data_IF_131861913909
#
_entry.id   IF_131861913909
#
_cell.length_a   1.000
_cell.length_b   1.000
_cell.length_c   1.000
_cell.angle_alpha   90.00
_cell.angle_beta   90.00
_cell.angle_gamma   90.00
#
_symmetry.space_group_name_H-M   'P 1'
#
loop_
_entity.id
_entity.type
_entity.pdbx_description
1 polymer ?
#
# COMPACT_ATOMS: atom_id res chain seq x y z
N UNK A 1 28.12 17.32 1.63
CA UNK A 1 29.22 17.19 2.36
C UNK A 1 29.38 15.56 1.57
N UNK A 2 30.31 15.51 1.01
CA UNK A 2 30.81 13.93 0.45
C UNK A 2 30.79 12.88 1.42
N UNK A 3 30.04 12.38 0.72
CA UNK A 3 30.47 10.26 1.61
C UNK A 3 31.80 10.08 0.73
N UNK A 4 32.68 9.80 0.88
CA UNK A 4 33.84 9.23 0.41
C UNK A 4 33.79 7.91 0.49
N UNK A 5 33.12 6.78 -0.28
CA UNK A 5 32.97 5.33 -0.36
C UNK A 5 34.68 4.79 0.00
N UNK A 6 35.86 5.20 0.89
CA UNK A 6 36.80 4.45 1.25
C UNK A 6 36.29 2.90 1.23
N UNK A 7 36.63 2.05 0.71
CA UNK A 7 36.62 0.70 1.30
C UNK A 7 37.81 0.52 2.19
N UNK A 8 37.29 1.16 3.78
CA UNK A 8 38.14 0.62 4.68
C UNK A 8 38.10 -0.92 5.23
N UNK A 9 39.01 -1.44 5.49
CA UNK A 9 39.26 -3.14 5.67
C UNK A 9 37.89 -3.53 6.47
N UNK A 10 37.46 -4.46 6.61
CA UNK A 10 36.59 -4.76 7.73
C UNK A 10 37.11 -5.69 9.37
N UNK A 11 36.54 -4.93 10.02
CA UNK A 11 37.04 -5.27 11.33
C UNK A 11 36.46 -6.46 11.73
N UNK A 12 36.92 -7.99 12.42
CA UNK A 12 37.07 -9.04 13.01
C UNK A 12 35.20 -8.93 12.97
N UNK A 13 34.72 -8.34 14.38
CA UNK A 13 33.30 -8.30 14.53
C UNK A 13 32.39 -8.07 13.43
N UNK A 14 32.58 -6.75 12.05
CA UNK A 14 31.89 -6.99 10.89
C UNK A 14 31.86 -7.93 10.28
N UNK A 15 33.18 -8.21 9.77
CA UNK A 15 33.13 -9.79 9.07
C UNK A 15 32.16 -11.28 9.59
N UNK A 16 32.02 -11.06 10.81
CA UNK A 16 31.55 -11.81 11.74
C UNK A 16 29.43 -11.63 11.45
N UNK A 17 29.98 -10.55 11.35
CA UNK A 17 28.55 -9.61 11.24
C UNK A 17 27.50 -9.97 9.71
N UNK A 18 28.95 -9.81 8.85
CA UNK A 18 28.25 -10.84 7.51
C UNK A 18 27.69 -12.29 7.64
N UNK A 19 28.70 -12.86 8.56
CA UNK A 19 28.14 -14.19 8.31
C UNK A 19 27.09 -14.36 9.83
N UNK A 20 26.68 -13.93 10.77
CA UNK A 20 25.53 -14.00 11.38
C UNK A 20 24.12 -13.76 10.60
N UNK A 21 24.15 -12.80 9.39
CA UNK A 21 23.50 -12.71 8.82
C UNK A 21 22.52 -13.98 8.11
N UNK A 22 23.84 -14.59 7.47
CA UNK A 22 23.51 -16.22 7.41
C UNK A 22 22.67 -17.00 8.14
N UNK A 23 23.08 -17.01 9.23
CA UNK A 23 23.17 -17.14 10.65
C UNK A 23 21.30 -17.36 11.15
N UNK A 24 20.61 -15.94 10.30
CA UNK A 24 19.52 -15.30 11.02
C UNK A 24 19.89 -14.77 12.32
N UNK A 25 21.30 -14.25 13.45
CA UNK A 25 20.75 -13.89 14.32
C UNK A 25 20.92 -12.15 14.10
N UNK A 26 20.16 -11.96 13.66
CA UNK A 26 19.72 -10.19 13.86
C UNK A 26 20.07 -9.52 14.76
N UNK A 27 19.70 -9.90 16.24
CA UNK A 27 19.84 -9.19 17.25
C UNK A 27 21.26 -9.00 17.94
N UNK A 28 21.95 -9.95 17.43
CA UNK A 28 23.51 -10.22 17.93
C UNK A 28 23.74 -9.14 16.74
N UNK A 29 23.72 -8.76 15.70
CA UNK A 29 24.41 -7.79 15.12
C UNK A 29 23.74 -6.43 15.50
N UNK A 30 22.65 -6.20 15.60
CA UNK A 30 21.59 -4.92 15.80
C UNK A 30 23.00 -4.75 17.43
N UNK A 31 22.94 -5.40 18.37
CA UNK A 31 24.05 -5.08 19.41
C UNK A 31 24.93 -4.50 19.11
N UNK A 32 25.85 -5.56 18.09
CA UNK A 32 27.14 -4.92 17.97
C UNK A 32 27.41 -3.48 17.05
N UNK A 33 26.44 -3.59 16.79
CA UNK A 33 26.37 -1.71 16.06
C UNK A 33 25.82 -1.14 16.89
N UNK A 34 25.18 -0.94 18.21
CA UNK A 34 24.79 -0.66 19.10
C UNK A 34 25.91 0.11 19.99
N UNK A 35 26.70 -0.99 20.21
CA UNK A 35 27.97 -1.32 21.03
C UNK A 35 29.15 -0.27 20.10
N UNK A 36 28.73 -0.25 19.11
CA UNK A 36 29.97 0.32 17.64
C UNK A 36 31.22 -0.27 17.11
N UNK A 37 30.76 -1.79 17.75
CA UNK A 37 31.87 -2.72 17.11
C UNK A 37 31.77 -2.84 15.38
N UNK A 38 30.34 -2.53 15.40
CA UNK A 38 30.02 -2.60 13.53
C UNK A 38 29.64 -1.48 12.93
N UNK A 39 30.17 -0.71 11.84
CA UNK A 39 29.64 0.47 11.11
C UNK A 39 28.73 -0.26 10.74
N UNK A 40 26.94 0.01 10.85
CA UNK A 40 26.13 0.17 9.83
C UNK A 40 26.50 -0.11 8.44
N UNK A 41 27.42 0.64 7.70
CA UNK A 41 27.37 0.68 6.33
C UNK A 41 28.47 0.20 5.81
N UNK A 42 29.17 -0.68 6.65
CA UNK A 42 30.25 -1.97 6.07
C UNK A 42 29.84 -2.24 5.23
N UNK A 43 31.08 -2.85 4.43
CA UNK A 43 30.82 -3.46 2.85
C UNK A 43 31.49 -4.55 2.71
N UNK A 44 30.90 -5.50 2.62
CA UNK A 44 31.33 -7.14 2.62
C UNK A 44 31.88 -6.82 0.78
N UNK A 45 32.90 -8.12 0.27
CA UNK A 45 33.87 -8.13 -0.42
C UNK A 45 32.49 -8.24 -1.80
N UNK A 46 31.76 -8.07 -1.66
CA UNK A 46 31.04 -7.98 -3.13
C UNK A 46 30.50 -6.49 -3.00
N UNK A 47 30.71 -5.29 -1.93
CA UNK A 47 30.19 -3.92 -2.06
C UNK A 47 28.97 -4.15 -1.40
N UNK A 48 28.36 -5.43 -0.48
CA UNK A 48 27.10 -5.21 -0.19
C UNK A 48 27.21 -5.03 1.30
N UNK A 49 26.10 -3.94 1.87
CA UNK A 49 25.68 -3.51 3.21
C UNK A 49 25.46 -4.56 4.05
N UNK A 50 25.15 -4.64 5.48
CA UNK A 50 24.26 -5.18 5.75
C UNK A 50 22.83 -4.90 5.83
N UNK A 51 22.16 -4.12 4.96
CA UNK A 51 20.94 -3.64 4.52
C UNK A 51 20.55 -4.43 3.73
N UNK A 52 21.24 -4.65 2.69
CA UNK A 52 21.57 -5.62 1.21
C UNK A 52 21.25 -6.71 1.14
N UNK A 53 21.97 -7.39 2.27
CA UNK A 53 21.89 -8.62 2.69
C UNK A 53 20.53 -9.13 3.18
N UNK A 54 19.99 -8.43 4.29
CA UNK A 54 18.99 -8.21 4.56
C UNK A 54 17.57 -7.95 4.09
N UNK A 55 17.76 -7.90 3.05
CA UNK A 55 17.05 -7.39 1.99
C UNK A 55 16.73 -8.68 0.81
N UNK A 56 17.79 -8.85 0.62
CA UNK A 56 17.96 -10.37 -0.06
C UNK A 56 17.73 -11.57 0.25
N UNK A 57 17.61 -11.60 2.24
CA UNK A 57 16.73 -12.57 2.83
C UNK A 57 15.80 -12.23 3.27
N UNK A 58 14.83 -11.05 3.04
CA UNK A 58 13.71 -10.51 3.41
C UNK A 58 13.56 -10.47 4.12
N UNK A 59 14.06 -9.90 5.27
CA UNK A 59 13.56 -9.87 6.63
C UNK A 59 13.16 -8.42 7.14
N UNK A 60 11.96 -8.19 6.94
CA UNK A 60 11.35 -6.44 6.85
C UNK A 60 12.23 -6.10 8.24
N UNK A 61 11.73 -6.62 9.73
CA UNK A 61 12.12 -6.73 10.64
C UNK A 61 13.89 -5.89 10.79
N UNK A 62 14.37 -6.48 10.61
CA UNK A 62 15.62 -6.62 10.53
C UNK A 62 16.17 -5.52 9.48
N UNK A 63 15.65 -5.29 8.23
CA UNK A 63 15.88 -4.53 7.27
C UNK A 63 15.21 -2.76 8.43
N UNK A 64 14.22 -2.95 8.85
CA UNK A 64 13.79 -1.51 9.22
C UNK A 64 14.65 -1.18 10.83
N UNK A 65 15.29 -2.36 11.20
CA UNK A 65 15.98 -1.81 12.64
C UNK A 65 17.27 -1.14 12.34
N UNK A 66 18.24 -1.50 11.09
CA UNK A 66 19.27 -1.03 10.10
C UNK A 66 19.01 0.12 9.49
N UNK A 67 17.66 0.84 9.02
CA UNK A 67 17.18 1.52 8.75
C UNK A 67 17.38 2.91 9.62
N UNK A 68 16.76 2.22 10.81
CA UNK A 68 16.32 3.32 12.18
C UNK A 68 17.82 3.60 12.44
N UNK A 69 18.99 2.81 12.26
CA UNK A 69 20.56 3.15 12.72
C UNK A 69 21.24 3.56 11.72
N UNK A 70 20.78 4.39 10.82
CA UNK A 70 21.12 5.10 9.56
C UNK A 70 22.21 4.26 8.42
N UNK A 71 21.21 2.93 8.11
CA UNK A 71 22.01 2.45 7.02
C UNK A 71 21.42 2.97 5.53
N UNK A 72 22.50 2.67 4.89
CA UNK A 72 21.96 3.59 3.61
C UNK A 72 21.40 2.84 2.30
N UNK A 73 20.12 3.15 2.11
CA UNK A 73 19.01 2.68 1.34
C UNK A 73 19.50 2.71 -0.22
N UNK A 74 20.18 3.31 -0.68
CA UNK A 74 20.67 3.71 -2.34
C UNK A 74 22.16 3.34 -2.12
N UNK A 75 22.82 1.62 -1.04
CA UNK A 75 23.97 1.44 -1.57
C UNK A 75 23.50 1.10 -3.30
N UNK A 76 25.05 0.72 -3.89
CA UNK A 76 24.95 0.16 -4.94
C UNK A 76 26.16 -0.77 -4.75
N UNK A 77 25.88 -2.25 -5.33
CA UNK A 77 26.75 -3.52 -4.85
C UNK A 77 27.59 -3.38 -6.12
N UNK A 78 29.10 -3.70 -5.86
CA UNK A 78 29.97 -3.69 -6.87
C UNK A 78 29.82 -4.37 -7.92
N UNK A 79 29.39 -5.72 -7.91
CA UNK A 79 29.40 -6.85 -9.22
C UNK A 79 28.22 -6.11 -10.33
N UNK A 80 27.08 -6.27 -9.87
CA UNK A 80 26.35 -5.66 -10.93
C UNK A 80 25.68 -4.72 -10.22
N UNK A 81 25.80 -3.73 -9.42
CA UNK A 81 25.03 -2.29 -9.06
C UNK A 81 23.90 -2.49 -8.70
N UNK A 82 23.43 -3.90 -7.99
CA UNK A 82 22.04 -4.14 -7.20
C UNK A 82 21.97 -3.00 -6.19
N UNK A 83 20.66 -2.66 -5.99
CA UNK A 83 20.35 -1.73 -4.68
C UNK A 83 19.26 -2.87 -3.65
N UNK A 84 19.43 -2.38 -2.61
CA UNK A 84 18.64 -3.30 -1.56
C UNK A 84 16.97 -3.27 -1.90
N UNK A 85 16.36 -2.51 -2.98
CA UNK A 85 15.07 -2.44 -3.65
C UNK A 85 15.03 -3.30 -4.66
N UNK A 86 16.12 -3.63 -5.44
CA UNK A 86 16.16 -4.75 -6.20
C UNK A 86 15.93 -6.16 -5.57
N UNK A 87 16.86 -6.16 -4.55
CA UNK A 87 16.96 -7.46 -3.79
C UNK A 87 15.56 -7.94 -3.04
N UNK A 88 14.73 -6.64 -2.57
CA UNK A 88 13.38 -6.77 -2.05
C UNK A 88 12.28 -7.19 -2.89
N UNK A 89 13.11 -6.76 -4.14
CA UNK A 89 11.93 -7.08 -5.36
C UNK A 89 12.08 -8.53 -5.92
N UNK A 90 13.38 -8.78 -6.18
CA UNK A 90 13.43 -10.20 -6.49
C UNK A 90 12.93 -11.44 -5.28
N UNK A 91 12.99 -11.10 -4.01
CA UNK A 91 12.24 -11.70 -3.16
C UNK A 91 10.90 -11.94 -3.00
N UNK A 92 10.30 -10.91 -3.92
CA UNK A 92 8.89 -10.58 -4.29
C UNK A 92 8.16 -10.28 -3.00
N UNK A 93 9.15 -10.05 -1.79
CA UNK A 93 8.30 -8.88 -0.55
C UNK A 93 7.96 -7.93 -1.06
N UNK A 94 6.63 -7.33 -0.86
CA UNK A 94 6.01 -5.94 -0.75
C UNK A 94 5.87 -5.23 0.09
N UNK A 95 6.36 -5.54 1.09
CA UNK A 95 6.18 -4.94 2.42
C UNK A 95 7.59 -4.30 2.76
N UNK A 96 8.52 -4.76 2.26
CA UNK A 96 9.71 -4.84 1.82
C UNK A 96 10.12 -3.85 1.13
N UNK A 97 9.70 -3.81 -0.32
CA UNK A 97 9.53 -2.78 -1.62
C UNK A 97 9.06 -1.11 -0.53
N UNK A 98 8.04 -1.44 -0.33
CA UNK A 98 7.25 -0.48 0.55
C UNK A 98 8.05 0.26 1.73
N UNK A 99 8.65 -0.60 2.19
CA UNK A 99 9.88 -0.06 3.81
C UNK A 99 10.25 1.11 3.25
N UNK A 100 11.50 0.18 1.77
CA UNK A 100 12.44 0.95 1.23
C UNK A 100 12.40 2.11 0.81
N UNK A 101 11.29 1.97 -0.11
CA UNK A 101 10.72 3.36 -0.76
C UNK A 101 10.48 4.54 -0.14
N UNK A 102 9.76 4.27 0.87
CA UNK A 102 9.36 5.41 1.92
C UNK A 102 10.80 5.91 3.02
N UNK A 103 11.66 5.06 3.18
CA UNK A 103 13.15 5.91 3.40
C UNK A 103 13.75 6.28 2.33
N UNK A 104 13.29 5.89 1.47
CA UNK A 104 14.07 7.17 0.00
C UNK A 104 14.77 6.25 -0.80
N UNK A 105 14.48 5.04 -1.15
CA UNK A 105 15.31 3.85 -1.88
C UNK A 105 14.78 4.91 -3.37
N UNK A 106 15.88 4.89 -4.28
CA UNK A 106 15.62 5.39 -5.89
C UNK A 106 14.94 3.99 -6.36
N UNK A 107 13.10 4.52 -6.66
CA UNK A 107 12.67 3.54 -7.89
C UNK A 107 13.42 2.95 -9.15
N UNK A 108 13.61 3.92 -9.63
CA UNK A 108 14.71 4.03 -10.81
C UNK A 108 15.76 3.40 -11.15
N UNK A 109 16.30 3.46 -10.03
CA UNK A 109 18.06 3.04 -10.37
C UNK A 109 18.04 1.59 -11.41
N UNK A 110 18.98 1.46 -11.69
CA UNK A 110 19.08 0.68 -12.90
C UNK A 110 20.28 -0.11 -12.42
N UNK A 111 20.26 -1.43 -12.47
CA UNK A 111 21.59 -2.50 -12.60
C UNK A 111 22.48 -2.00 -13.57
N UNK A 112 24.16 -2.86 -13.86
CA UNK A 112 24.57 -2.49 -14.90
C UNK A 112 24.12 -2.88 -16.10
N UNK A 113 23.16 -4.27 -16.18
CA UNK A 113 22.65 -4.62 -17.09
C UNK A 113 21.01 -3.63 -17.48
N UNK A 114 21.09 -2.46 -16.80
CA UNK A 114 19.77 -1.37 -17.30
C UNK A 114 18.80 -2.19 -16.71
N UNK A 115 18.48 -2.67 -15.79
CA UNK A 115 17.00 -3.47 -14.84
C UNK A 115 17.06 -2.44 -14.12
N UNK A 116 15.65 -2.46 -13.67
CA UNK A 116 15.19 -1.65 -12.53
C UNK A 116 14.69 -2.67 -11.72
N UNK A 117 14.35 -2.39 -10.56
CA UNK A 117 13.89 -3.11 -9.25
C UNK A 117 12.46 -3.50 -9.71
N UNK A 118 11.18 -2.79 -10.31
CA UNK A 118 10.08 -3.26 -11.20
C UNK A 118 10.24 -4.43 -12.17
N UNK A 119 11.03 -4.29 -13.13
CA UNK A 119 11.35 -5.51 -14.11
C UNK A 119 12.21 -6.33 -13.14
N UNK A 120 12.84 -6.75 -12.07
CA UNK A 120 13.34 -7.86 -11.26
C UNK A 120 11.91 -8.59 -10.61
N UNK A 121 10.76 -7.54 -10.08
CA UNK A 121 9.80 -7.99 -9.49
C UNK A 121 8.65 -8.69 -10.72
N UNK A 122 9.06 -8.10 -11.85
CA UNK A 122 8.03 -8.30 -12.76
C UNK A 122 8.75 -10.13 -13.55
N UNK A 123 10.27 -10.16 -13.15
CA UNK A 123 10.83 -11.35 -13.14
C UNK A 123 10.41 -12.72 -12.38
N UNK A 124 9.97 -12.33 -11.44
CA UNK A 124 9.77 -13.07 -10.41
C UNK A 124 7.92 -13.62 -10.00
N UNK A 125 6.92 -12.62 -11.45
CA UNK A 125 5.93 -12.70 -11.46
C UNK A 125 5.27 -11.89 -10.22
N UNK A 126 6.00 -11.31 -9.30
CA UNK A 126 5.37 -10.63 -8.35
C UNK A 126 4.65 -9.14 -8.98
N UNK A 127 3.54 -9.01 -9.04
CA UNK A 127 2.96 -8.20 -9.27
C UNK A 127 2.26 -7.26 -8.44
N UNK A 128 2.20 -7.36 -6.80
CA UNK A 128 2.29 -6.78 -5.81
C UNK A 128 3.47 -5.64 -5.43
N UNK A 129 4.76 -6.32 -5.68
CA UNK A 129 5.90 -5.35 -5.85
C UNK A 129 5.93 -4.43 -6.64
N UNK A 130 5.43 -4.97 -8.31
CA UNK A 130 5.57 -4.12 -9.50
C UNK A 130 4.18 -3.04 -9.15
N UNK A 131 3.50 -3.18 -8.67
CA UNK A 131 2.24 -2.12 -8.49
C UNK A 131 2.56 -1.10 -7.09
N UNK A 132 2.89 -1.47 -6.40
CA UNK A 132 3.79 -0.66 -5.05
C UNK A 132 5.22 -0.41 -5.58
N UNK A 133 5.53 -0.14 -6.28
CA UNK A 133 7.34 0.52 -7.29
C UNK A 133 6.66 1.52 -7.94
N UNK A 134 6.01 1.06 -8.91
CA UNK A 134 5.33 1.63 -10.14
C UNK A 134 4.49 2.88 -9.48
N UNK A 135 3.78 2.61 -8.26
CA UNK A 135 2.78 3.91 -8.05
C UNK A 135 2.95 4.43 -6.97
N UNK A 136 4.74 4.09 -6.54
CA UNK A 136 4.73 5.07 -5.61
C UNK A 136 4.89 6.84 -5.74
N UNK A 137 4.59 7.41 -4.77
CA UNK A 137 4.90 9.20 -4.76
C UNK A 137 5.82 9.49 -3.40
N UNK A 138 7.06 9.82 -3.46
CA UNK A 138 7.55 9.98 -2.51
C UNK A 138 7.14 11.56 -1.32
N UNK A 139 7.41 11.27 -0.33
CA UNK A 139 6.99 12.46 0.99
C UNK A 139 7.73 13.72 0.32
N UNK A 140 8.68 14.06 -0.68
CA UNK A 140 9.30 15.07 -1.34
C UNK A 140 8.67 15.53 -2.21
N UNK A 141 7.96 14.74 -2.79
CA UNK A 141 7.39 14.74 -4.53
C UNK A 141 5.28 15.83 -3.71
N UNK A 142 4.87 15.36 -2.31
CA UNK A 142 3.75 15.48 -1.72
C UNK A 142 3.97 16.90 -1.47
N UNK A 143 5.58 17.11 -0.35
CA UNK A 143 5.91 18.43 0.36
C UNK A 143 6.45 19.99 -0.87
N UNK A 144 6.70 19.09 -2.08
CA UNK A 144 7.09 19.99 -2.95
C UNK A 144 5.69 20.90 -3.56
N UNK A 145 4.65 19.85 -3.83
CA UNK A 145 2.85 20.47 -3.94
C UNK A 145 2.71 21.87 -2.92
N UNK A 146 2.44 21.15 -1.51
CA UNK A 146 2.84 21.44 -0.39
C UNK A 146 3.44 22.95 -0.08
N UNK A 147 4.37 22.97 -0.03
CA UNK A 147 5.20 24.10 0.01
C UNK A 147 6.81 24.41 -1.37
N UNK A 148 6.22 24.65 -2.50
CA UNK A 148 6.89 25.33 -3.50
C UNK A 148 8.14 25.52 -3.14
N UNK A 149 8.30 26.94 -2.37
CA UNK A 149 9.66 27.25 -1.64
C UNK A 149 10.23 26.97 -0.94
N UNK A 150 9.72 25.39 -0.37
CA UNK A 150 10.16 24.85 0.90
C UNK A 150 9.95 25.56 1.65
N UNK A 151 10.91 26.23 2.92
CA UNK A 151 10.34 27.14 4.04
C UNK A 151 10.05 28.32 3.73
N UNK A 152 10.70 29.00 2.75
CA UNK A 152 10.51 30.33 2.30
C UNK A 152 8.91 30.17 1.36
N UNK A 153 7.92 29.29 1.44
CA UNK A 153 6.77 29.05 0.89
C UNK A 153 5.86 30.17 1.77
N UNK A 154 5.10 30.67 0.99
CA UNK A 154 3.90 31.72 1.54
C UNK A 154 3.09 31.02 3.14
N UNK A 155 2.61 29.73 2.38
CA UNK A 155 1.95 29.24 3.94
C UNK A 155 2.97 27.71 4.11
N UNK A 156 3.41 27.86 5.68
CA UNK A 156 3.95 26.56 5.68
C UNK A 156 3.15 25.55 6.36
N UNK A 157 3.08 24.31 6.33
CA UNK A 157 2.15 23.62 6.77
C UNK A 157 2.83 22.38 8.08
N UNK A 158 1.90 21.76 8.88
CA UNK A 158 2.98 21.00 9.53
C UNK A 158 3.26 19.87 9.20
N UNK A 159 4.71 18.80 9.62
CA UNK A 159 4.82 17.79 8.85
C UNK A 159 4.46 16.50 9.09
N UNK A 160 2.77 16.53 9.64
CA UNK A 160 2.16 15.58 9.65
C UNK A 160 1.17 15.93 8.81
N UNK A 161 0.54 16.91 8.19
CA UNK A 161 0.00 16.45 6.61
C UNK A 161 0.70 16.44 5.83
N UNK A 162 1.54 16.30 5.70
CA UNK A 162 2.83 15.94 4.63
C UNK A 162 2.72 14.69 4.91
N UNK A 163 2.82 14.15 5.70
CA UNK A 163 3.20 12.38 6.13
C UNK A 163 1.73 11.61 5.65
N UNK A 164 0.26 12.61 6.19
CA UNK A 164 -0.86 12.11 5.68
C UNK A 164 -1.46 12.20 4.51
N UNK A 165 -0.52 13.28 3.95
CA UNK A 165 -1.04 13.38 2.20
C UNK A 165 -0.14 11.97 1.31
N UNK A 166 1.26 12.32 2.12
CA UNK A 166 1.72 10.84 1.52
C UNK A 166 1.62 9.09 1.62
N UNK A 167 0.58 9.12 3.30
CA UNK A 167 -0.26 8.05 3.07
C UNK A 167 -1.21 7.68 2.58
N UNK A 168 -1.90 8.82 2.21
CA UNK A 168 -3.06 8.85 0.88
C UNK A 168 -2.59 8.67 0.02
N UNK A 169 -1.36 8.99 -0.55
CA UNK A 169 -0.89 8.10 -1.59
C UNK A 169 -0.19 6.76 -1.77
N UNK A 170 -0.39 5.68 -0.83
CA UNK A 170 0.49 4.62 -0.49
C UNK A 170 -0.53 3.63 -0.73
N UNK A 171 0.41 2.35 -1.13
CA UNK A 171 -0.03 1.00 -1.17
C UNK A 171 -1.51 0.85 -1.77
N UNK A 172 -2.58 0.37 -1.02
CA UNK A 172 -3.99 0.22 -1.84
C UNK A 172 -5.06 1.16 -1.59
N UNK A 173 -4.41 2.50 -1.07
CA UNK A 173 -5.58 2.83 -0.14
C UNK A 173 -6.71 3.78 -0.94
N UNK A 174 -7.35 3.19 -1.08
CA UNK A 174 -8.50 3.79 -2.58
C UNK A 174 -10.12 3.53 -1.53
N UNK A 175 -9.86 2.76 -0.26
CA UNK A 175 -11.44 2.92 -0.20
C UNK A 175 -11.63 4.09 0.72
N UNK A 176 -13.04 4.34 0.96
CA UNK A 176 -13.30 5.73 1.30
C UNK A 176 -13.98 5.47 3.31
N UNK A 177 -13.87 4.61 3.66
CA UNK A 177 -13.82 4.25 4.66
C UNK A 177 -12.78 4.57 5.36
N UNK A 178 -11.86 3.88 4.42
CA UNK A 178 -10.06 3.68 5.03
C UNK A 178 -9.54 5.02 5.59
N UNK A 179 -9.70 5.87 3.84
CA UNK A 179 -9.43 6.98 4.00
C UNK A 179 -10.20 8.18 5.16
N UNK A 180 -11.64 7.51 5.71
CA UNK A 180 -12.17 8.57 6.83
C UNK A 180 -11.55 8.32 8.20
N UNK A 181 -11.24 6.89 8.23
CA UNK A 181 -10.60 6.28 9.39
C UNK A 181 -9.04 7.10 9.26
N UNK A 182 -8.14 6.95 8.21
CA UNK A 182 -6.97 7.53 8.24
C UNK A 182 -6.80 9.54 9.09
N UNK A 183 -7.78 9.35 8.57
CA UNK A 183 -8.57 11.19 9.16
C UNK A 183 -8.31 11.58 10.34
N UNK A 184 -9.90 10.63 10.79
CA UNK A 184 -10.40 10.27 11.96
C UNK A 184 -9.16 10.32 12.91
N UNK A 185 -8.49 9.42 12.94
CA UNK A 185 -6.73 9.10 13.77
C UNK A 185 -5.56 10.26 13.89
N UNK A 186 -6.22 11.43 12.83
CA UNK A 186 -5.25 12.89 12.97
C UNK A 186 -6.39 13.78 13.07
N UNK A 187 -6.66 14.34 13.79
CA UNK A 187 -7.45 15.54 14.31
C UNK A 187 -7.26 16.44 13.68
N UNK A 188 -5.90 16.87 13.57
CA UNK A 188 -5.32 18.35 13.06
C UNK A 188 -4.78 18.48 11.89
N UNK A 189 -5.33 17.05 10.68
CA UNK A 189 -5.30 17.17 9.56
C UNK A 189 -6.46 17.74 8.72
N UNK A 190 -7.66 17.41 9.54
CA UNK A 190 -9.24 17.58 9.59
C UNK A 190 -9.30 19.32 9.09
N UNK A 191 -8.73 20.27 9.38
CA UNK A 191 -8.73 21.43 9.54
C UNK A 191 -8.40 22.23 7.82
N UNK A 192 -7.23 20.84 7.80
CA UNK A 192 -6.81 21.40 5.69
C UNK A 192 -7.37 20.70 4.85
N UNK A 193 -8.37 20.17 4.63
CA UNK A 193 -9.21 19.01 4.13
C UNK A 193 -9.36 19.60 2.87
N UNK A 194 -9.30 21.24 2.75
CA UNK A 194 -9.35 21.75 1.06
C UNK A 194 -7.77 21.67 0.79
N UNK A 195 -6.92 21.96 1.40
CA UNK A 195 -5.47 21.76 1.35
C UNK A 195 -5.11 20.37 0.69
N UNK A 196 -5.39 19.36 1.34
CA UNK A 196 -5.33 17.82 0.93
C UNK A 196 -6.05 17.50 -0.47
N UNK A 197 -7.23 17.92 -0.82
CA UNK A 197 -7.90 17.76 -1.84
C UNK A 197 -7.17 18.66 -2.62
N UNK A 198 -6.47 19.55 -2.59
CA UNK A 198 -6.04 20.16 -3.54
C UNK A 198 -4.59 19.54 -4.02
N UNK A 199 -3.97 19.47 -3.20
CA UNK A 199 -2.76 18.17 -3.35
C UNK A 199 -2.89 17.44 -4.07
N UNK A 200 -3.41 16.43 -3.61
CA UNK A 200 -4.19 15.04 -3.94
C UNK A 200 -4.41 15.03 -5.83
N UNK A 201 -5.54 16.28 -6.00
CA UNK A 201 -5.58 16.90 -7.37
C UNK A 201 -4.35 16.62 -8.16
N UNK A 202 -3.41 17.64 -7.71
CA UNK A 202 -2.49 18.21 -8.11
C UNK A 202 -1.52 17.03 -8.51
N UNK A 203 -1.19 15.94 -7.65
CA UNK A 203 -0.58 14.98 -7.68
C UNK A 203 -1.25 13.68 -9.18
N UNK A 204 -2.70 13.78 -8.71
CA UNK A 204 -3.52 13.30 -10.43
C UNK A 204 -3.23 13.84 -11.24
N UNK A 205 -3.15 14.98 -11.81
CA UNK A 205 -3.09 15.79 -12.80
C UNK A 205 -1.68 15.56 -13.36
N UNK A 206 -0.45 15.35 -12.62
CA UNK A 206 0.68 15.26 -12.57
C UNK A 206 0.68 13.63 -13.59
N UNK A 207 0.17 12.41 -13.84
CA UNK A 207 0.28 11.37 -13.47
C UNK A 207 0.26 11.35 -15.14
N UNK A 208 -1.08 11.96 -15.38
CA UNK A 208 -0.96 11.45 -16.92
C UNK A 208 -0.73 13.04 -18.21
N UNK A 209 0.24 13.51 -17.44
CA UNK A 209 0.37 14.91 -18.10
C UNK A 209 2.14 14.56 -18.15
N UNK A 210 2.86 13.15 -17.53
CA UNK A 210 4.43 12.72 -17.71
C UNK A 210 4.31 11.81 -19.17
N UNK A 211 5.56 12.36 -19.90
CA UNK A 211 5.98 11.27 -20.84
C UNK A 211 5.10 9.93 -21.00
N UNK A 212 5.44 9.33 -19.63
CA UNK A 212 4.86 7.73 -19.40
C UNK A 212 3.75 8.51 -18.77
N UNK A 213 2.58 8.04 -19.02
CA UNK A 213 1.20 7.91 -18.34
C UNK A 213 1.43 7.19 -17.50
N UNK A 214 1.22 7.20 -16.35
CA UNK A 214 0.64 6.30 -14.82
C UNK A 214 -0.77 6.27 -15.00
N UNK A 215 -1.06 5.23 -16.02
CA UNK A 215 -2.87 4.96 -15.66
C UNK A 215 -3.33 4.90 -14.30
N UNK A 216 -2.72 3.46 -14.16
CA UNK A 216 -3.26 3.07 -12.55
C UNK A 216 -2.74 3.41 -11.43
N UNK A 217 -1.59 4.49 -11.15
CA UNK A 217 -1.57 5.75 -10.42
C UNK A 217 -2.40 6.66 -10.26
N UNK A 218 -2.72 7.54 -11.25
CA UNK A 218 -3.51 8.34 -12.07
C UNK A 218 -5.29 8.06 -11.34
N UNK A 219 -5.77 6.37 -11.71
CA UNK A 219 -7.09 6.03 -11.30
C UNK A 219 -7.07 5.95 -10.00
N UNK A 220 -6.36 5.65 -9.35
CA UNK A 220 -6.03 4.78 -7.89
C UNK A 220 -6.18 6.79 -6.55
N UNK A 221 -5.28 7.76 -7.31
CA UNK A 221 -5.37 9.03 -7.13
C UNK A 221 -7.01 9.72 -6.87
N UNK A 222 -7.24 9.01 -8.11
CA UNK A 222 -9.04 9.56 -8.62
C UNK A 222 -9.87 9.05 -7.29
N UNK A 223 -9.64 8.03 -7.00
CA UNK A 223 -10.28 7.06 -6.17
C UNK A 223 -10.02 8.13 -4.49
N UNK A 224 -9.47 8.39 -4.25
CA UNK A 224 -8.50 8.59 -3.17
C UNK A 224 -9.08 10.23 -2.99
N UNK A 225 -9.32 10.81 -4.46
CA UNK A 225 -9.61 12.65 -4.54
C UNK A 225 -11.29 12.68 -4.25
N UNK A 226 -11.79 11.30 -5.06
CA UNK A 226 -13.51 10.79 -4.89
C UNK A 226 -13.81 10.74 -3.46
N UNK A 227 -13.27 10.25 -2.52
CA UNK A 227 -13.17 9.85 -1.13
C UNK A 227 -13.60 11.17 -0.47
N UNK A 228 -12.09 11.61 -0.81
CA UNK A 228 -12.31 13.21 0.40
C UNK A 228 -13.25 14.49 -0.21
N UNK A 229 -13.45 14.28 -1.61
CA UNK A 229 -14.58 15.14 -2.38
C UNK A 229 -15.32 15.04 -1.41
N UNK A 230 -16.36 13.61 -1.31
CA UNK A 230 -17.27 13.30 -1.01
C UNK A 230 -17.26 13.86 0.75
N UNK A 231 -16.61 13.34 1.44
CA UNK A 231 -16.44 13.79 2.82
C UNK A 231 -16.41 15.44 3.05
N UNK A 232 -15.60 15.86 1.82
CA UNK A 232 -16.49 17.72 2.03
C UNK A 232 -17.41 18.18 1.88
N UNK A 233 -17.95 17.83 1.02
CA UNK A 233 -19.45 17.23 0.62
C UNK A 233 -20.63 17.16 1.74
N UNK A 234 -20.21 16.02 2.46
CA UNK A 234 -20.86 15.53 3.81
C UNK A 234 -20.83 16.39 4.84
N UNK A 235 -19.63 17.23 5.08
CA UNK A 235 -18.88 18.38 6.20
C UNK A 235 -20.15 19.77 5.62
N UNK A 236 -20.14 19.96 4.79
CA UNK A 236 -20.36 20.70 4.05
C UNK A 236 -22.30 21.16 4.41
N UNK A 237 -22.70 19.93 4.09
CA UNK A 237 -24.35 19.45 4.42
C UNK A 237 -24.50 19.66 6.08
N UNK A 238 -23.52 19.83 6.63
CA UNK A 238 -23.73 19.38 8.22
C UNK A 238 -22.90 20.93 8.94
N UNK A 239 -23.17 21.82 8.18
CA UNK A 239 -22.53 23.19 8.77
C UNK A 239 -22.86 23.76 10.10
N UNK A 240 -24.37 23.03 10.31
CA UNK A 240 -24.24 23.70 12.04
C UNK A 240 -23.07 23.31 13.26
N UNK A 241 -22.58 21.90 12.72
CA UNK A 241 -21.92 20.88 13.84
C UNK A 241 -20.16 21.58 13.91
N UNK A 242 -20.06 22.36 14.69
CA UNK A 242 -18.57 22.32 15.00
C UNK A 242 -17.36 21.72 15.27
N UNK A 243 -18.28 20.92 16.03
CA UNK A 243 -17.15 19.58 16.05
C UNK A 243 -17.08 18.50 14.70
N UNK A 244 -15.77 18.67 13.63
CA UNK A 244 -15.68 18.18 12.74
C UNK A 244 -15.35 16.47 13.28
N UNK A 245 -14.56 16.20 14.60
CA UNK A 245 -14.64 15.01 14.17
C UNK A 245 -15.92 14.26 14.83
N UNK A 246 -16.71 14.66 15.75
CA UNK A 246 -17.89 14.30 15.44
C UNK A 246 -18.67 13.85 14.04
N UNK A 247 -18.90 14.84 12.98
CA UNK A 247 -18.90 14.79 11.85
C UNK A 247 -18.65 13.64 10.99
N UNK A 248 -17.07 13.50 11.03
CA UNK A 248 -16.21 12.73 10.59
C UNK A 248 -16.67 11.44 11.06
N UNK A 249 -16.98 11.01 12.31
CA UNK A 249 -17.77 9.62 12.97
C UNK A 249 -18.77 9.75 12.57
N UNK A 250 -19.78 10.56 12.46
CA UNK A 250 -20.82 10.57 11.50
C UNK A 250 -21.03 9.56 10.05
N UNK A 251 -19.76 10.61 9.20
CA UNK A 251 -19.86 9.87 7.59
C UNK A 251 -19.19 8.50 8.06
N UNK A 252 -18.45 8.19 8.46
CA UNK A 252 -17.83 6.87 9.10
C UNK A 252 -18.72 6.01 8.96
N UNK A 253 -19.87 6.13 10.06
CA UNK A 253 -21.16 5.00 10.29
C UNK A 253 -21.87 5.43 9.44
N UNK A 254 -22.17 6.47 8.44
CA UNK A 254 -22.91 6.30 7.62
C UNK A 254 -22.17 5.16 6.20
N UNK A 255 -21.54 5.88 5.81
CA UNK A 255 -20.36 4.57 5.19
C UNK A 255 -20.59 3.19 5.49
N UNK A 256 -20.15 2.82 6.52
CA UNK A 256 -20.21 1.31 7.37
C UNK A 256 -21.80 1.07 7.50
N UNK A 257 -22.92 1.58 7.36
CA UNK A 257 -24.38 1.26 7.32
C UNK A 257 -24.79 0.02 6.70
N UNK A 258 -24.93 -1.36 7.06
CA UNK A 258 -25.80 -2.18 6.64
C UNK A 258 -27.12 -1.81 6.22
N UNK A 259 -27.85 -2.11 4.77
CA UNK A 259 -29.25 -1.50 4.58
C UNK A 259 -29.34 -2.55 3.65
N UNK A 260 -30.87 -2.89 3.66
CA UNK A 260 -31.34 -3.76 2.90
C UNK A 260 -31.99 -2.53 1.65
N UNK A 261 -31.55 -2.86 0.44
CA UNK A 261 -32.31 -2.20 -0.48
C UNK A 261 -32.93 -3.31 -1.41
N UNK A 262 -34.35 -2.85 -1.81
CA UNK A 262 -34.49 -3.83 -2.92
C UNK A 262 -34.12 -5.18 -3.01
N UNK A 263 -34.83 -5.72 -0.62
CA UNK A 263 -34.55 -7.10 -0.34
C UNK A 263 -33.17 -7.08 -0.42
N UNK A 264 -32.07 -6.77 -0.94
CA UNK A 264 -30.32 -7.14 -1.25
C UNK A 264 -29.89 -6.14 -0.10
N UNK A 265 -28.89 -6.73 0.98
CA UNK A 265 -28.49 -6.70 2.11
C UNK A 265 -27.29 -5.91 1.49
N UNK A 266 -26.56 -4.58 1.43
CA UNK A 266 -25.29 -3.81 1.47
C UNK A 266 -25.05 -2.82 1.68
N UNK A 267 -23.88 -2.59 1.86
CA UNK A 267 -23.16 -0.99 2.20
C UNK A 267 -23.29 -0.29 0.90
N UNK A 268 -24.77 -0.01 0.84
CA UNK A 268 -25.31 1.24 -0.27
C UNK A 268 -24.35 2.25 -0.09
N UNK A 269 -23.99 2.84 0.79
CA UNK A 269 -23.31 4.77 0.57
C UNK A 269 -22.22 4.24 -0.44
N UNK A 270 -21.07 3.46 0.59
CA UNK A 270 -19.84 3.30 0.06
C UNK A 270 -20.18 2.74 -1.17
N UNK A 271 -20.67 1.62 -1.73
CA UNK A 271 -20.90 0.62 -2.76
C UNK A 271 -21.20 2.26 -4.08
N UNK A 272 -22.17 3.42 -3.61
CA UNK A 272 -22.60 4.43 -4.47
C UNK A 272 -21.12 5.68 -4.68
N UNK A 273 -20.57 5.95 -3.50
CA UNK A 273 -19.43 6.66 -3.72
C UNK A 273 -18.55 5.71 -5.06
N UNK A 274 -17.90 4.37 -4.48
CA UNK A 274 -17.16 4.00 -5.41
C UNK A 274 -17.32 3.29 -6.91
N UNK A 275 -18.79 3.57 -7.20
CA UNK A 275 -18.94 3.35 -8.38
C UNK A 275 -19.55 4.75 -9.15
N UNK A 276 -19.60 5.76 -8.86
CA UNK A 276 -19.64 7.30 -8.93
C UNK A 276 -18.31 7.59 -9.46
N UNK A 277 -17.35 7.43 -8.28
CA UNK A 277 -16.41 7.76 -8.60
C UNK A 277 -15.52 6.95 -9.95
N UNK A 278 -15.96 5.98 -9.80
CA UNK A 278 -14.98 5.26 -11.22
C UNK A 278 -15.60 5.48 -12.75
N UNK A 279 -17.37 6.16 -12.22
CA UNK A 279 -17.96 6.84 -13.63
C UNK A 279 -17.44 8.02 -13.49
N UNK A 280 -17.25 8.60 -12.31
CA UNK A 280 -16.39 9.87 -12.70
C UNK A 280 -15.02 10.59 -13.19
N UNK A 281 -14.21 8.97 -13.71
CA UNK A 281 -12.84 9.37 -14.14
C UNK A 281 -12.67 10.08 -15.26
N UNK A 282 -11.94 11.70 -15.34
CA UNK A 282 -11.92 12.16 -16.58
C UNK A 282 -11.06 11.73 -17.91
N UNK A 283 -10.37 10.72 -17.75
CA UNK A 283 -9.87 10.37 -18.78
C UNK A 283 -10.26 9.07 -19.61
N UNK A 284 -11.46 9.20 -20.19
CA UNK A 284 -12.17 8.09 -20.55
C UNK A 284 -11.66 7.14 -21.45
N UNK A 285 -10.45 7.74 -22.29
CA UNK A 285 -9.91 7.35 -23.49
C UNK A 285 -9.11 6.10 -23.23
N UNK A 286 -8.36 6.41 -21.85
CA UNK A 286 -7.33 5.47 -21.63
C UNK A 286 -8.06 3.97 -20.93
N UNK A 287 -7.43 3.16 -21.07
CA UNK A 287 -7.20 1.58 -21.19
C UNK A 287 -7.77 0.94 -20.16
N UNK A 288 -7.62 1.66 -19.12
CA UNK A 288 -7.92 1.52 -17.61
C UNK A 288 -9.28 1.80 -17.20
N UNK A 289 -9.67 2.82 -17.62
CA UNK A 289 -11.30 3.31 -17.59
C UNK A 289 -12.05 2.34 -18.43
N UNK A 290 -11.60 1.84 -19.88
CA UNK A 290 -12.20 0.86 -20.28
C UNK A 290 -12.58 -0.41 -19.53
N UNK A 291 -11.16 -1.07 -18.59
CA UNK A 291 -11.09 -2.03 -18.47
C UNK A 291 -12.16 -2.12 -16.98
N UNK A 292 -12.02 -0.80 -16.37
CA UNK A 292 -12.60 -0.42 -15.45
C UNK A 292 -14.59 -1.21 -15.61
N UNK A 293 -14.78 -0.08 -16.45
CA UNK A 293 -16.32 0.22 -17.22
C UNK A 293 -16.56 -1.22 -17.51
N UNK A 294 -15.87 -2.36 -18.16
CA UNK A 294 -16.35 -3.72 -18.52
C UNK A 294 -16.54 -4.78 -17.40
N UNK A 295 -15.69 -4.60 -16.19
CA UNK A 295 -15.65 -5.33 -15.01
C UNK A 295 -16.55 -4.81 -14.31
N UNK A 296 -16.90 -3.55 -13.97
CA UNK A 296 -18.15 -2.85 -13.32
C UNK A 296 -19.51 -3.87 -13.57
N UNK A 297 -19.82 -3.60 -15.00
CA UNK A 297 -20.98 -4.33 -15.59
C UNK A 297 -21.38 -5.96 -14.93
N UNK A 298 -20.80 -6.56 -14.55
CA UNK A 298 -20.41 -8.12 -14.24
C UNK A 298 -21.20 -7.78 -12.42
N UNK A 299 -20.85 -6.74 -12.33
CA UNK A 299 -20.98 -6.30 -10.60
C UNK A 299 -22.86 -6.41 -10.31
N UNK A 300 -23.14 -7.63 -9.70
CA UNK A 300 -24.66 -7.68 -9.48
C UNK A 300 -24.88 -6.96 -8.15
N UNK A 301 -25.34 -5.98 -7.31
CA UNK A 301 -25.65 -6.10 -5.85
C UNK A 301 -25.75 -6.89 -4.81
N UNK A 302 -25.14 -6.37 -3.89
CA UNK A 302 -24.89 -7.24 -2.46
C UNK A 302 -24.46 -8.61 -3.09
N UNK A 303 -24.00 -9.19 -4.53
CA UNK A 303 -23.41 -10.09 -4.65
C UNK A 303 -21.45 -10.10 -4.55
N UNK A 304 -20.96 -11.26 -4.72
CA UNK A 304 -19.24 -10.92 -4.80
C UNK A 304 -19.37 -11.44 -6.41
N UNK A 305 -18.18 -10.67 -7.18
CA UNK A 305 -17.25 -10.03 -6.03
C UNK A 305 -18.09 -8.40 -5.72
N UNK A 306 -17.70 -7.68 -5.07
CA UNK A 306 -18.36 -6.60 -5.18
C UNK A 306 -17.60 -5.26 -5.82
N UNK A 307 -18.28 -4.15 -5.94
CA UNK A 307 -17.49 -2.85 -6.45
C UNK A 307 -16.00 -2.98 -5.98
N UNK A 308 -15.94 -3.11 -4.79
CA UNK A 308 -14.54 -2.38 -4.69
C UNK A 308 -13.09 -3.99 -4.62
N UNK A 309 -13.67 -5.19 -4.65
CA UNK A 309 -13.13 -5.90 -5.09
C UNK A 309 -12.96 -5.82 -6.77
N UNK A 310 -13.74 -5.64 -7.48
CA UNK A 310 -13.70 -5.37 -8.92
C UNK A 310 -12.57 -4.16 -9.38
N UNK A 311 -12.85 -3.21 -8.55
CA UNK A 311 -11.77 -1.39 -8.91
C UNK A 311 -10.16 -2.48 -8.47
N UNK A 312 -9.42 -3.07 -7.12
CA UNK A 312 -8.67 -3.85 -6.73
C UNK A 312 -8.49 -5.12 -7.59
N UNK A 313 -9.15 -5.54 -8.59
CA UNK A 313 -8.49 -6.49 -9.56
C UNK A 313 -8.23 -5.36 -10.67
N UNK A 314 -8.90 -4.92 -10.63
CA UNK A 314 -8.39 -3.94 -12.06
C UNK A 314 -7.16 -3.25 -11.93
N UNK A 315 -6.95 -2.22 -10.68
CA UNK A 315 -5.89 -1.34 -10.42
C UNK A 315 -4.75 -2.27 -10.16
N UNK A 316 -4.78 -3.28 -9.27
CA UNK A 316 -3.75 -3.64 -8.15
C UNK A 316 -3.27 -5.79 -8.89
N UNK A 317 -4.49 -6.23 -9.84
CA UNK A 317 -4.20 -7.18 -10.98
C UNK A 317 -5.35 -8.45 -9.92
N UNK A 318 -5.81 -9.64 -10.58
CA UNK A 318 -6.64 -10.67 -10.36
C UNK A 318 -5.92 -11.47 -9.04
N UNK A 319 -4.65 -11.99 -9.55
CA UNK A 319 -3.85 -12.75 -8.56
C UNK A 319 -3.85 -11.65 -6.90
N UNK A 320 -3.30 -10.78 -7.06
CA UNK A 320 -3.84 -10.32 -5.04
C UNK A 320 -5.11 -9.92 -4.68
N UNK A 321 -6.30 -9.98 -5.91
CA UNK A 321 -7.53 -10.04 -4.80
C UNK A 321 -8.12 -11.54 -4.62
N UNK A 322 -7.51 -12.32 -5.06
CA UNK A 322 -8.10 -13.72 -4.96
C UNK A 322 -6.90 -14.27 -3.92
N UNK A 323 -5.36 -14.02 -3.74
CA UNK A 323 -4.47 -14.03 -2.73
C UNK A 323 -4.91 -13.41 -1.08
N UNK A 324 -5.83 -12.21 -0.98
CA UNK A 324 -6.05 -11.21 -0.37
C UNK A 324 -7.36 -11.74 0.26
N UNK A 325 -7.40 -11.52 1.63
CA UNK A 325 -8.61 -11.34 1.91
C UNK A 325 -8.61 -10.00 2.49
N UNK A 326 -9.92 -9.29 1.93
CA UNK A 326 -9.91 -7.98 2.48
C UNK A 326 -11.12 -7.47 3.54
N UNK A 327 -10.38 -6.69 4.30
CA UNK A 327 -11.50 -6.37 5.33
C UNK A 327 -13.14 -5.66 4.98
N UNK A 328 -14.22 -6.54 5.30
CA UNK A 328 -15.63 -6.27 5.06
C UNK A 328 -15.84 -4.19 5.04
N UNK A 329 -15.48 -3.80 6.08
CA UNK A 329 -15.62 -2.45 6.59
C UNK A 329 -14.28 -1.36 5.79
N UNK A 330 -13.01 -1.93 6.32
CA UNK A 330 -12.52 -0.82 4.92
C UNK A 330 -11.12 -0.85 4.19
N UNK A 331 -11.39 -2.34 3.71
CA UNK A 331 -11.17 -2.88 2.63
C UNK A 331 -9.52 -3.03 2.44
N UNK A 332 -8.81 -3.16 3.31
CA UNK A 332 -7.49 -3.70 4.16
C UNK A 332 -7.17 -5.12 3.43
N UNK A 333 -6.25 -5.05 2.78
CA UNK A 333 -6.22 -6.53 2.43
C UNK A 333 -5.06 -7.19 3.31
N UNK A 334 -5.00 -8.74 3.35
CA UNK A 334 -4.53 -9.47 4.28
C UNK A 334 -4.98 -9.39 5.25
N UNK A 335 -6.37 -9.60 5.45
CA UNK A 335 -7.10 -10.11 6.93
C UNK A 335 -7.61 -11.21 6.85
N UNK A 336 -7.57 -11.67 8.69
CA UNK A 336 -8.01 -13.09 8.67
C UNK A 336 -9.24 -13.34 9.65
N UNK A 337 -9.47 -12.11 10.73
CA UNK A 337 -10.12 -11.85 11.82
C UNK A 337 -11.20 -11.70 11.37
N UNK A 338 -12.20 -12.86 11.45
CA UNK A 338 -13.85 -12.45 11.14
C UNK A 338 -14.57 -13.42 12.26
N UNK A 339 -15.45 -12.77 11.97
CA UNK A 339 -17.11 -13.42 12.39
C UNK A 339 -16.99 -14.82 12.17
N UNK A 340 -17.12 -15.07 13.62
CA UNK A 340 -17.54 -16.66 13.48
C UNK A 340 -18.53 -17.42 12.51
N UNK A 341 -19.98 -16.60 12.66
CA UNK A 341 -21.49 -17.07 12.57
C UNK A 341 -21.37 -16.67 10.44
N UNK A 342 -21.30 -15.74 9.95
CA UNK A 342 -21.15 -15.20 8.63
C UNK A 342 -20.17 -14.90 7.99
N UNK A 343 -18.76 -15.61 8.31
CA UNK A 343 -17.37 -15.04 7.84
C UNK A 343 -17.08 -13.87 7.43
N UNK A 344 -17.68 -12.95 7.55
CA UNK A 344 -17.15 -11.57 7.76
C UNK A 344 -15.97 -11.29 8.20
N UNK A 345 -14.78 -10.99 7.39
CA UNK A 345 -13.82 -10.88 7.85
C UNK A 345 -13.18 -9.12 7.99
N UNK A 346 -12.26 -8.97 8.80
CA UNK A 346 -12.41 -7.32 9.69
C UNK A 346 -10.40 -7.89 9.82
N UNK A 347 -9.55 -6.56 9.62
CA UNK A 347 -8.12 -6.63 9.50
C UNK A 347 -7.60 -6.23 11.08
N UNK A 348 -8.81 -5.92 12.24
CA UNK A 348 -8.73 -5.93 13.59
C UNK A 348 -10.33 -5.55 14.28
N UNK A 349 -9.93 -6.11 15.64
CA UNK A 349 -10.62 -5.84 16.47
C UNK A 349 -11.65 -3.97 16.39
N UNK A 350 -10.54 -3.10 16.26
CA UNK A 350 -11.46 -1.99 16.00
C UNK A 350 -12.51 -1.82 14.88
N UNK A 351 -11.95 -2.32 13.33
CA UNK A 351 -13.23 -2.54 12.52
C UNK A 351 -13.98 -3.40 13.21
N UNK A 352 -13.99 -4.35 13.24
CA UNK A 352 -15.31 -5.19 13.79
C UNK A 352 -15.67 -4.44 14.82
N UNK A 353 -15.13 -4.09 15.41
CA UNK A 353 -16.33 -3.31 17.23
C UNK A 353 -16.80 -1.90 15.82
N UNK A 354 -16.72 -1.18 15.12
CA UNK A 354 -17.14 0.29 14.53
C UNK A 354 -18.13 -0.65 13.13
N UNK A 355 -17.96 -1.56 12.96
CA UNK A 355 -18.96 -2.46 12.22
C UNK A 355 -19.76 -3.14 13.10
N UNK A 356 -19.96 -3.54 14.17
CA UNK A 356 -20.77 -4.47 14.66
C UNK A 356 -21.80 -4.23 15.05
N UNK A 357 -22.45 -2.66 15.16
CA UNK A 357 -23.66 -1.82 15.59
C UNK A 357 -24.51 -2.30 14.31
N UNK A 358 -24.48 -2.53 13.24
CA UNK A 358 -25.19 -2.65 12.13
C UNK A 358 -25.02 -3.97 11.54
N UNK A 359 -23.90 -4.69 11.58
CA UNK A 359 -23.82 -5.64 10.99
C UNK A 359 -24.57 -7.00 12.28
N UNK A 360 -24.57 -7.19 13.48
CA UNK A 360 -25.12 -7.73 13.96
C UNK A 360 -26.51 -7.53 13.42
N UNK A 361 -27.50 -6.60 13.01
CA UNK A 361 -28.89 -6.81 12.61
C UNK A 361 -28.67 -7.63 11.15
N UNK A 362 -27.52 -8.01 10.98
CA UNK A 362 -27.88 -8.43 9.35
C UNK A 362 -26.96 -10.05 9.22
N UNK A 363 -26.16 -10.53 10.02
CA UNK A 363 -25.80 -11.37 10.40
C UNK A 363 -25.96 -12.56 9.89
N UNK A 364 -27.44 -12.41 9.92
CA UNK A 364 -28.04 -14.24 9.86
C UNK A 364 -28.81 -14.17 8.57
N UNK A 365 -28.43 -13.19 7.96
CA UNK A 365 -28.82 -13.25 6.67
C UNK A 365 -27.77 -12.81 5.56
N UNK A 366 -26.54 -12.64 6.09
CA UNK A 366 -25.12 -13.28 5.42
C UNK A 366 -24.70 -13.90 5.59
N UNK A 367 -24.78 -14.73 6.39
CA UNK A 367 -24.61 -16.64 6.72
C UNK A 367 -25.63 -16.88 5.46
N UNK A 368 -27.00 -16.93 5.65
CA UNK A 368 -27.31 -17.55 4.15
C UNK A 368 -27.37 -17.13 3.30
N UNK A 369 -26.69 -15.98 2.64
CA UNK A 369 -26.10 -15.58 1.50
C UNK A 369 -25.00 -16.32 1.31
N UNK A 370 -23.98 -16.27 2.13
CA UNK A 370 -23.25 -17.31 2.10
C UNK A 370 -23.42 -18.79 1.70
N UNK A 371 -24.05 -19.53 2.42
CA UNK A 371 -24.59 -20.61 1.78
C UNK A 371 -24.83 -21.23 0.54
N UNK A 372 -25.60 -20.18 0.10
CA UNK A 372 -25.93 -19.96 -1.49
C UNK A 372 -25.20 -19.18 -2.32
N UNK A 373 -23.97 -18.92 -2.08
CA UNK A 373 -22.81 -18.58 -3.16
C UNK A 373 -21.56 -19.55 -2.84
N UNK A 374 -21.84 -20.65 -1.90
CA UNK A 374 -20.18 -21.24 -1.48
C UNK A 374 -20.59 -22.41 -2.96
N UNK A 375 -21.53 -22.60 -3.76
CA UNK A 375 -21.93 -22.96 -4.82
C UNK A 375 -21.55 -22.23 -6.27
N UNK A 376 -21.16 -21.55 -5.91
CA UNK A 376 -20.57 -20.34 -6.97
C UNK A 376 -18.96 -19.59 -6.95
N UNK A 377 -18.42 -20.48 -6.03
CA UNK A 377 -16.90 -19.63 -5.70
C UNK A 377 -16.35 -20.61 -6.31
N UNK A 378 -14.88 -20.46 -7.40
CA UNK A 378 -14.06 -21.38 -7.67
C UNK A 378 -13.32 -21.93 -6.31
N UNK A 379 -13.67 -23.29 -5.54
CA UNK A 379 -12.34 -23.73 -4.87
C UNK A 379 -11.21 -23.61 -4.96
N UNK A 380 -10.46 -23.57 -3.61
CA UNK A 380 -9.04 -23.43 -3.70
C UNK A 380 -8.50 -24.85 -4.04
N UNK A 381 -8.96 -25.44 -4.91
CA UNK A 381 -8.56 -26.88 -5.49
C UNK A 381 -7.88 -27.44 -6.75
N UNK A 382 -7.37 -26.14 -7.36
CA UNK A 382 -6.41 -25.68 -8.55
C UNK A 382 -5.43 -25.42 -8.72
N UNK A 383 -4.33 -25.11 -7.61
CA UNK A 383 -2.85 -25.27 -7.44
C UNK A 383 -2.12 -26.25 -7.08
N UNK A 384 -1.87 -26.92 -8.14
CA UNK A 384 -0.65 -28.28 -7.68
C UNK A 384 0.60 -26.96 -8.13
N UNK A 385 1.06 -26.88 -6.82
CA UNK A 385 2.45 -26.55 -6.08
C UNK A 385 3.11 -27.51 -7.06
N UNK A 386 3.91 -27.69 -8.25
CA UNK A 386 4.99 -28.09 -8.26
C UNK A 386 6.43 -27.65 -7.22
N UNK A 387 6.57 -28.47 -6.32
CA UNK A 387 7.69 -28.52 -5.41
C UNK A 387 9.03 -28.75 -6.27
N UNK A 388 9.75 -27.57 -5.75
CA UNK A 388 10.99 -27.14 -6.00
C UNK A 388 12.31 -28.10 -6.02
N UNK A 389 11.88 -29.43 -6.21
CA UNK A 389 13.34 -30.82 -5.90
C UNK A 389 13.45 -31.23 -7.42
N UNK A 390 13.09 -30.89 -8.59
CA UNK A 390 13.44 -31.66 -9.89
C UNK A 390 14.32 -30.15 -10.61
N UNK A 391 15.10 -29.72 -9.84
CA UNK A 391 16.74 -29.19 -10.92
C UNK A 391 17.88 -30.04 -10.11
N UNK A 392 18.09 -31.12 -10.32
CA UNK A 392 19.24 -32.21 -10.35
C UNK A 392 18.77 -33.37 -11.06
N UNK A 393 18.88 -32.78 -12.27
CA UNK A 393 19.27 -34.21 -13.25
C UNK A 393 19.58 -33.68 -14.87
N UNK A 394 20.48 -32.91 -15.22
CA UNK A 394 20.58 -33.37 -16.25
C UNK A 394 22.16 -32.48 -16.71
N UNK A 395 23.17 -33.62 -16.68
CA UNK A 395 24.38 -33.36 -17.34
C UNK A 395 24.19 -32.49 -19.10
#
# INVERSE_FOLDING_TARGET
MAFTNELRQLNCDEEKAFLMVIEERYDEIIRLIDDGRVRVNCLDKSGMNLLDQGSHKGDVNFVQKLIDRGANVDNRAQNDGFTCLMFAALRGNPDLCDLLLTHGARAHAVTKMNKTATEMAALVNNHECVSIINSYISRDDVNSILHPQGKESREVFPDELVDFIHLLTRRHLIHPILISIELYNRPDCIQYLKKIIYVVDMLFERQLRSKEPNEVLSMKLWFVLGGLRKLDEFIKSRSLESDLQKVLKGYIRALSAWKTVDGVIRRCFVERVLFSTSLGFPYKHSLIFKAMGRSLKEVSPGRFPNVFTVICSVLFGQRFVVTSGFCSLCGKPKSDFGCSKCKVIYCSSNCQKLDWKTHKTVCDQLQSNLELNAYKRPTEHGVQYISGDDVKSSQ
#
